data_IF_171079343523
#
_entry.id   IF_171079343523
#
_cell.length_a   1.000
_cell.length_b   1.000
_cell.length_c   1.000
_cell.angle_alpha   90.00
_cell.angle_beta   90.00
_cell.angle_gamma   90.00
#
_symmetry.space_group_name_H-M   'P 1'
#
loop_
_entity.id
_entity.type
_entity.pdbx_description
1 polymer ?
#
# COMPACT_ATOMS: atom_id res chain seq x y z
N UNK A 1 3.39 -5.83 -25.01
CA UNK A 1 2.15 -5.68 -26.13
C UNK A 1 1.07 -7.56 -25.89
N UNK A 2 0.55 -6.68 -25.55
CA UNK A 2 -0.62 -8.19 -24.73
C UNK A 2 -0.70 -9.07 -26.17
N UNK A 3 -1.57 -10.07 -26.10
CA UNK A 3 -1.22 -11.11 -27.29
C UNK A 3 -2.50 -10.45 -28.06
N UNK A 4 -2.98 -10.72 -29.29
CA UNK A 4 -4.08 -11.20 -30.12
C UNK A 4 -5.39 -11.57 -30.26
N UNK A 5 -6.55 -11.73 -30.13
CA UNK A 5 -7.60 -12.01 -30.13
C UNK A 5 -8.19 -11.91 -31.24
N UNK A 6 -8.61 -13.27 -32.02
CA UNK A 6 -9.90 -13.34 -32.70
C UNK A 6 -11.12 -12.73 -33.07
N UNK A 7 -11.73 -11.19 -33.65
CA UNK A 7 -12.99 -10.90 -33.69
C UNK A 7 -13.38 -10.56 -35.16
N UNK A 8 -14.80 -10.32 -35.30
CA UNK A 8 -15.29 -9.68 -36.55
C UNK A 8 -15.54 -8.15 -36.56
N UNK A 9 -15.01 -7.44 -37.40
CA UNK A 9 -15.02 -6.27 -37.35
C UNK A 9 -15.18 -5.63 -38.75
N UNK A 10 -16.76 -5.15 -38.93
CA UNK A 10 -17.39 -4.64 -39.98
C UNK A 10 -17.04 -5.78 -41.28
N UNK A 11 -17.74 -6.95 -40.27
CA UNK A 11 -18.08 -8.21 -41.18
C UNK A 11 -16.78 -9.23 -41.78
N UNK A 12 -15.78 -8.79 -41.17
CA UNK A 12 -14.84 -9.44 -41.28
C UNK A 12 -13.61 -9.95 -40.71
N UNK A 13 -13.01 -11.20 -40.26
CA UNK A 13 -12.14 -11.54 -39.01
C UNK A 13 -10.75 -10.87 -38.97
N UNK A 14 -10.92 -10.25 -38.15
CA UNK A 14 -10.16 -9.38 -38.04
C UNK A 14 -8.89 -10.04 -36.16
N UNK A 15 -7.19 -10.04 -36.27
CA UNK A 15 -6.62 -9.70 -34.85
C UNK A 15 -6.72 -8.41 -34.65
N UNK A 16 -7.15 -8.42 -32.94
CA UNK A 16 -7.19 -7.17 -32.07
C UNK A 16 -6.43 -7.59 -31.08
N UNK A 17 -5.90 -6.49 -30.72
CA UNK A 17 -4.68 -6.51 -29.26
C UNK A 17 -5.29 -6.41 -28.30
N UNK A 18 -5.77 -7.15 -27.29
CA UNK A 18 -6.51 -7.15 -25.98
C UNK A 18 -5.56 -6.22 -25.04
N UNK A 19 -6.90 -5.35 -24.41
CA UNK A 19 -6.27 -4.47 -23.33
C UNK A 19 -5.87 -4.85 -21.95
N UNK A 20 -4.53 -4.43 -21.97
CA UNK A 20 -3.60 -4.37 -20.33
C UNK A 20 -4.13 -2.76 -19.52
N UNK A 21 -4.02 -1.54 -20.13
CA UNK A 21 -4.53 -0.62 -19.28
C UNK A 21 -5.94 0.43 -19.99
N UNK A 22 -7.05 0.55 -19.14
CA UNK A 22 -7.85 1.15 -19.73
C UNK A 22 -7.44 3.07 -19.91
N UNK A 23 -7.81 3.35 -21.17
CA UNK A 23 -8.06 4.77 -21.58
C UNK A 23 -9.19 5.36 -21.06
N UNK A 24 -10.54 4.49 -20.41
CA UNK A 24 -11.77 5.13 -20.58
C UNK A 24 -13.17 4.57 -21.06
N UNK A 25 -14.02 5.14 -21.25
CA UNK A 25 -15.57 4.71 -21.95
C UNK A 25 -15.38 4.44 -23.42
N UNK A 26 -14.46 4.19 -24.42
CA UNK A 26 -14.56 4.01 -25.69
C UNK A 26 -14.02 2.34 -26.05
N UNK A 27 -13.79 1.99 -24.76
CA UNK A 27 -13.31 0.14 -24.61
C UNK A 27 -14.73 -0.97 -23.95
N UNK A 28 -15.89 -0.36 -24.10
CA UNK A 28 -16.95 -1.45 -24.25
C UNK A 28 -17.15 -2.87 -24.73
N UNK A 29 -16.64 -3.97 -23.69
CA UNK A 29 -17.12 -4.84 -24.69
C UNK A 29 -15.38 -5.37 -25.09
N UNK A 30 -14.13 -4.84 -24.74
CA UNK A 30 -13.10 -5.41 -25.10
C UNK A 30 -12.80 -6.04 -23.95
N UNK A 31 -11.49 -7.21 -24.75
CA UNK A 31 -10.89 -8.53 -23.54
C UNK A 31 -9.76 -8.32 -22.74
N UNK A 32 -9.40 -8.06 -21.66
CA UNK A 32 -8.64 -7.71 -20.32
C UNK A 32 -7.80 -8.70 -20.98
N UNK A 33 -6.08 -8.22 -20.86
CA UNK A 33 -4.96 -8.98 -20.88
C UNK A 33 -3.98 -8.64 -19.76
N UNK A 34 -3.32 -9.74 -19.45
CA UNK A 34 -2.60 -9.27 -18.07
C UNK A 34 -1.51 -8.70 -18.57
N UNK A 35 -0.76 -7.54 -17.49
CA UNK A 35 0.72 -6.73 -18.09
C UNK A 35 1.75 -7.90 -17.67
N UNK A 36 2.76 -7.11 -18.35
CA UNK A 36 4.02 -7.78 -18.14
C UNK A 36 4.52 -8.24 -16.74
N UNK A 37 3.94 -8.09 -15.84
CA UNK A 37 3.79 -8.20 -14.82
C UNK A 37 3.04 -9.55 -14.21
N UNK A 38 1.95 -10.19 -15.22
CA UNK A 38 1.21 -11.24 -15.20
C UNK A 38 -0.04 -10.95 -14.68
N UNK A 39 -0.20 -9.57 -14.07
CA UNK A 39 -1.51 -8.95 -13.39
C UNK A 39 -2.75 -8.17 -14.01
N UNK A 40 -3.78 -8.14 -14.02
CA UNK A 40 -4.61 -7.30 -13.84
C UNK A 40 -3.72 -5.40 -13.83
N UNK A 41 -4.09 -4.27 -14.89
CA UNK A 41 -4.08 -3.01 -14.15
C UNK A 41 -5.09 -3.08 -13.36
N UNK A 42 -4.35 -2.36 -12.25
CA UNK A 42 -5.57 -1.48 -11.78
C UNK A 42 -6.87 -0.69 -12.58
N UNK A 43 -6.24 -0.12 -13.38
CA UNK A 43 -7.05 0.78 -14.43
C UNK A 43 -7.94 0.23 -14.96
N UNK A 44 -7.97 -0.95 -15.25
CA UNK A 44 -9.56 -2.12 -15.74
C UNK A 44 -10.18 -2.74 -14.66
N UNK A 45 -9.56 -2.86 -13.47
CA UNK A 45 -10.80 -2.83 -12.33
C UNK A 45 -11.47 -1.74 -11.76
N UNK A 46 -12.85 -1.95 -11.45
CA UNK A 46 -13.73 -1.26 -10.83
C UNK A 46 -12.86 -0.48 -9.67
N UNK A 47 -13.96 0.72 -9.06
CA UNK A 47 -13.18 1.43 -8.01
C UNK A 47 -13.98 0.61 -6.80
N UNK A 48 -12.58 0.54 -5.73
CA UNK A 48 -12.81 -0.16 -4.48
C UNK A 48 -12.29 -1.59 -5.08
N UNK A 49 -11.92 -2.22 -5.94
CA UNK A 49 -11.48 -3.73 -6.04
C UNK A 49 -10.03 -3.73 -6.07
N UNK A 50 -9.09 -2.83 -6.79
CA UNK A 50 -7.53 -2.01 -6.02
C UNK A 50 -7.32 -2.22 -5.11
N UNK A 51 -6.15 -2.15 -5.10
CA UNK A 51 -5.74 -1.86 -2.97
C UNK A 51 -5.84 -0.72 -2.87
N UNK A 52 -6.34 -0.25 -1.77
CA UNK A 52 -6.99 1.37 -1.24
C UNK A 52 -5.47 2.06 -0.34
N UNK A 53 -5.23 2.70 -1.81
CA UNK A 53 -3.49 3.56 -1.75
C UNK A 53 -4.16 4.96 -1.86
N UNK A 54 -2.95 5.86 -1.39
CA UNK A 54 -2.77 7.47 -1.73
C UNK A 54 -1.44 7.48 -1.93
N UNK A 55 -1.27 8.11 -2.96
CA UNK A 55 0.19 8.85 -3.39
C UNK A 55 0.36 10.30 -2.57
N UNK A 56 1.65 10.52 -1.82
CA UNK A 56 1.74 11.46 -1.29
C UNK A 56 2.90 11.69 -1.45
N UNK A 57 3.70 13.04 -1.24
CA UNK A 57 5.06 12.88 -1.19
C UNK A 57 6.06 13.32 0.11
N UNK A 58 6.95 12.03 0.47
CA UNK A 58 7.29 12.07 1.32
C UNK A 58 8.43 13.39 2.04
N UNK A 59 8.13 13.45 2.90
CA UNK A 59 8.79 14.13 3.78
C UNK A 59 10.50 13.88 4.38
N UNK A 60 10.66 12.62 4.35
CA UNK A 60 12.05 11.75 4.73
C UNK A 60 12.02 10.41 3.81
N UNK A 61 13.45 10.02 3.51
CA UNK A 61 13.36 8.74 3.06
C UNK A 61 12.69 7.37 3.84
N UNK A 62 11.50 7.06 3.05
CA UNK A 62 11.17 5.92 3.54
C UNK A 62 11.70 4.54 3.14
N UNK A 63 11.46 3.36 3.54
CA UNK A 63 12.21 1.68 3.62
C UNK A 63 10.85 1.26 2.96
N UNK A 64 11.03 -0.06 2.34
CA UNK A 64 9.88 -0.98 2.20
C UNK A 64 9.42 -1.60 3.71
N UNK A 65 8.66 -1.97 3.83
CA UNK A 65 7.79 -2.56 4.87
C UNK A 65 7.61 -1.36 6.24
N UNK A 66 8.08 -0.31 5.85
CA UNK A 66 7.66 0.71 7.14
C UNK A 66 6.06 1.40 7.13
N UNK A 67 5.36 1.42 8.32
CA UNK A 67 4.53 2.11 8.37
C UNK A 67 4.93 3.47 8.75
N UNK A 68 3.66 4.57 8.32
CA UNK A 68 3.91 5.87 7.83
C UNK A 68 2.77 6.54 8.50
N UNK A 69 3.47 7.42 8.64
CA UNK A 69 1.95 9.35 9.07
C UNK A 69 2.36 9.88 8.30
N UNK A 70 0.46 9.68 7.78
CA UNK A 70 0.12 11.28 6.69
C UNK A 70 -0.05 12.36 7.77
N UNK A 71 0.38 13.04 7.51
CA UNK A 71 0.32 14.85 8.58
C UNK A 71 0.13 16.54 7.56
N UNK A 72 -0.32 17.13 8.11
CA UNK A 72 -0.43 18.10 7.31
C UNK A 72 0.94 18.86 7.75
N UNK A 73 1.05 19.43 6.54
CA UNK A 73 2.33 20.17 6.23
C UNK A 73 1.93 21.56 5.88
N UNK A 74 1.20 22.34 6.45
CA UNK A 74 0.87 23.78 6.70
C UNK A 74 -0.11 23.91 5.36
N UNK A 75 -1.58 23.16 5.24
CA UNK A 75 -2.48 22.59 4.13
C UNK A 75 -2.28 21.73 3.33
N UNK A 76 -0.91 21.16 2.94
CA UNK A 76 -0.83 20.02 2.43
C UNK A 76 -0.33 18.70 2.88
N UNK A 77 -0.83 17.79 2.67
CA UNK A 77 -0.80 16.35 2.97
C UNK A 77 -0.06 15.80 3.08
N UNK A 78 1.61 15.62 3.33
CA UNK A 78 2.57 14.74 3.25
C UNK A 78 2.59 13.51 4.18
N UNK A 79 3.61 12.79 4.04
CA UNK A 79 3.87 11.45 4.03
C UNK A 79 5.25 10.88 4.81
N UNK A 80 5.29 10.31 6.29
CA UNK A 80 6.52 10.39 6.84
C UNK A 80 6.62 9.30 7.47
N UNK A 81 7.58 8.96 8.45
CA UNK A 81 7.54 7.25 8.67
C UNK A 81 6.48 8.10 10.08
N UNK A 82 6.24 6.72 10.56
CA UNK A 82 5.08 6.70 11.65
C UNK A 82 6.00 6.67 13.00
N UNK A 83 5.76 7.03 14.25
CA UNK A 83 6.89 6.43 15.15
C UNK A 83 6.16 7.16 16.48
N UNK A 84 6.04 5.60 17.19
CA UNK A 84 5.54 5.85 18.65
C UNK A 84 5.68 6.76 19.79
N UNK A 85 7.17 6.88 19.67
CA UNK A 85 8.21 7.69 20.30
C UNK A 85 8.21 9.30 20.10
N UNK A 86 7.23 9.71 19.44
CA UNK A 86 7.45 10.94 18.74
C UNK A 86 5.99 11.45 18.49
N UNK A 87 5.06 11.03 19.10
CA UNK A 87 3.01 11.19 18.39
C UNK A 87 2.82 11.16 17.28
N UNK A 88 3.65 10.25 16.34
CA UNK A 88 3.13 10.12 14.82
C UNK A 88 2.46 8.94 14.81
N UNK A 89 1.37 8.50 14.77
CA UNK A 89 0.52 7.53 14.84
C UNK A 89 0.58 6.93 13.31
N UNK A 90 0.62 5.80 13.30
CA UNK A 90 0.72 5.24 11.44
C UNK A 90 -1.16 5.23 11.14
N UNK A 91 -0.95 5.27 9.94
CA UNK A 91 -2.12 5.80 9.03
C UNK A 91 -2.30 4.51 8.12
N UNK A 92 -0.66 3.79 7.13
CA UNK A 92 -0.69 3.11 6.49
C UNK A 92 0.90 2.52 6.76
N UNK A 93 1.44 1.94 5.10
CA UNK A 93 2.58 1.32 4.85
C UNK A 93 3.12 1.52 3.79
N UNK A 94 4.07 1.39 3.04
CA UNK A 94 4.44 1.83 2.30
C UNK A 94 5.72 -0.09 1.62
N UNK A 95 5.09 -0.08 0.52
CA UNK A 95 6.03 -1.57 -0.23
C UNK A 95 7.50 -1.61 -0.78
N UNK A 96 8.03 0.45 -1.34
CA UNK A 96 8.82 0.32 -1.90
C UNK A 96 9.17 1.11 -1.23
N UNK A 97 10.86 1.64 -1.49
CA UNK A 97 11.88 2.87 -1.03
C UNK A 97 11.44 4.00 -1.76
N UNK A 98 11.21 4.73 -1.01
CA UNK A 98 11.08 6.69 -1.90
C UNK A 98 12.42 7.81 -0.76
N UNK A 99 12.80 8.49 -1.10
CA UNK A 99 13.43 9.49 -0.83
C UNK A 99 12.61 10.07 -0.73
N UNK A 100 13.42 11.05 0.05
CA UNK A 100 12.50 12.55 0.26
C UNK A 100 12.09 13.50 -1.24
N UNK A 101 10.99 13.98 -1.25
CA UNK A 101 10.39 14.69 -2.50
C UNK A 101 9.73 13.67 -3.27
N UNK A 102 10.08 12.57 -3.33
CA UNK A 102 9.36 11.23 -4.24
C UNK A 102 7.94 11.52 -3.48
N UNK A 103 7.20 10.79 -4.83
CA UNK A 103 5.66 10.37 -4.26
C UNK A 103 5.38 8.93 -3.55
N UNK A 104 5.41 8.75 -2.59
CA UNK A 104 5.06 7.30 -2.07
C UNK A 104 3.70 7.06 -2.29
N UNK A 105 3.57 5.93 -2.02
CA UNK A 105 2.15 4.77 -2.48
C UNK A 105 2.04 4.41 -1.17
N UNK A 106 0.87 5.06 -0.38
CA UNK A 106 0.13 4.28 1.12
C UNK A 106 -0.25 3.59 0.79
N UNK A 107 -0.31 2.32 1.64
CA UNK A 107 -1.17 1.33 1.47
C UNK A 107 -2.41 1.36 3.12
N UNK A 108 -3.19 1.38 2.70
CA UNK A 108 -4.19 1.41 3.82
C UNK A 108 -4.36 0.73 4.56
N UNK A 109 -4.45 -0.85 3.45
CA UNK A 109 -5.10 -2.11 4.46
C UNK A 109 -4.36 -3.15 3.50
N UNK A 110 -4.28 -4.49 4.18
CA UNK A 110 -3.76 -5.69 3.19
C UNK A 110 -2.50 -6.13 4.05
N UNK A 111 -2.03 -6.91 3.59
CA UNK A 111 -0.99 -7.45 3.94
C UNK A 111 0.49 -6.68 3.85
N UNK A 112 1.38 -6.32 4.91
CA UNK A 112 2.26 -5.42 4.74
C UNK A 112 3.87 -6.53 4.40
N UNK A 113 3.97 -7.25 3.41
CA UNK A 113 4.70 -8.27 3.06
C UNK A 113 6.50 -8.27 3.29
N UNK A 114 7.27 -6.86 3.59
CA UNK A 114 8.18 -6.50 2.99
C UNK A 114 8.70 -6.14 4.80
N UNK A 115 8.46 -7.00 5.53
CA UNK A 115 9.14 -7.08 7.11
C UNK A 115 9.92 -8.27 7.49
N UNK A 116 10.19 -8.28 8.16
CA UNK A 116 11.29 -9.76 8.93
C UNK A 116 10.81 -9.88 10.52
N UNK A 117 11.50 -11.02 10.66
CA UNK A 117 11.18 -11.43 12.35
C UNK A 117 9.62 -11.52 12.61
N UNK A 118 8.81 -11.77 11.77
CA UNK A 118 7.20 -11.90 12.14
C UNK A 118 7.18 -13.08 12.72
N UNK A 119 6.38 -13.22 13.51
CA UNK A 119 5.72 -14.70 14.08
C UNK A 119 3.84 -14.68 13.74
N UNK A 120 4.02 -15.70 13.06
CA UNK A 120 2.15 -16.26 13.06
C UNK A 120 1.51 -15.53 14.31
N UNK A 121 0.55 -15.17 13.75
CA UNK A 121 -0.71 -15.11 15.51
C UNK A 121 -0.39 -14.33 16.37
N UNK A 122 0.88 -13.69 16.38
CA UNK A 122 1.34 -12.31 16.87
C UNK A 122 0.86 -10.76 16.66
N UNK A 123 0.47 -10.34 17.62
CA UNK A 123 -0.08 -9.37 17.79
C UNK A 123 1.60 -8.01 17.53
N UNK A 124 1.46 -6.96 16.43
CA UNK A 124 1.80 -6.14 16.21
C UNK A 124 1.83 -5.19 16.52
N UNK A 125 2.95 -4.04 17.07
CA UNK A 125 1.80 -2.44 17.29
C UNK A 125 3.05 -1.78 17.12
N UNK A 126 3.06 -0.46 16.64
CA UNK A 126 3.83 0.99 16.23
C UNK A 126 4.93 1.04 17.00
N UNK A 127 6.34 0.57 16.81
CA UNK A 127 7.42 1.07 17.16
C UNK A 127 8.49 2.42 16.82
N UNK A 128 9.53 2.83 17.01
CA UNK A 128 10.07 3.71 16.41
C UNK A 128 10.51 3.38 14.79
N UNK A 129 10.63 4.94 14.04
CA UNK A 129 10.58 4.90 13.41
C UNK A 129 9.99 3.42 11.67
N UNK A 130 8.89 3.80 12.17
CA UNK A 130 7.98 3.01 11.17
C UNK A 130 8.08 1.39 11.68
N UNK A 131 8.65 0.69 12.37
CA UNK A 131 8.98 -0.39 12.91
C UNK A 131 7.42 -0.70 13.33
N UNK A 132 7.04 -2.16 12.98
CA UNK A 132 6.45 -3.64 13.87
C UNK A 132 7.10 -3.74 14.88
N UNK A 133 6.64 -3.92 15.50
CA UNK A 133 7.24 -4.34 17.38
C UNK A 133 6.06 -5.39 17.59
N UNK A 134 6.91 -6.47 18.07
CA UNK A 134 6.04 -7.28 19.13
C UNK A 134 5.69 -6.99 20.78
N UNK A 135 6.51 -6.10 21.37
CA UNK A 135 7.15 -5.71 22.53
C UNK A 135 5.99 -4.40 22.56
N UNK A 136 4.79 -4.35 23.24
CA UNK A 136 4.06 -3.54 23.87
C UNK A 136 4.87 -2.33 23.95
N UNK A 137 4.72 -1.10 23.34
CA UNK A 137 5.04 0.05 23.78
C UNK A 137 4.17 0.79 24.60
N UNK A 138 5.67 1.01 25.95
CA UNK A 138 5.04 1.74 27.13
C UNK A 138 5.65 3.06 27.32
N UNK A 139 5.64 3.60 28.18
CA UNK A 139 6.31 5.30 29.24
C UNK A 139 7.49 4.26 29.71
N UNK A 140 8.90 4.90 29.97
CA UNK A 140 9.06 6.40 28.94
C UNK A 140 9.54 6.63 27.88
N UNK A 141 9.51 5.22 26.78
CA UNK A 141 10.27 4.86 25.66
C UNK A 141 9.59 5.41 24.20
N UNK A 142 7.94 5.19 24.93
CA UNK A 142 7.13 5.68 23.27
C UNK A 142 6.14 6.79 24.64
N UNK A 143 5.05 7.54 23.91
CA UNK A 143 4.49 8.44 24.20
C UNK A 143 3.09 8.24 23.42
N UNK A 144 2.91 6.98 22.79
CA UNK A 144 1.47 6.02 22.01
C UNK A 144 1.79 4.64 21.94
N UNK A 145 0.29 4.15 22.34
CA UNK A 145 0.63 2.73 21.68
C UNK A 145 -0.31 2.27 20.87
N UNK A 146 -0.34 1.99 20.00
CA UNK A 146 -1.25 1.86 18.72
C UNK A 146 -1.43 -0.13 18.07
N UNK A 147 -1.98 -0.60 18.17
CA UNK A 147 -2.41 -1.46 17.29
C UNK A 147 -1.77 -1.36 15.96
N UNK A 148 -1.12 -2.49 15.05
CA UNK A 148 -1.07 -2.22 13.68
C UNK A 148 -2.10 -3.44 13.65
N UNK A 149 -1.80 -4.62 13.66
CA UNK A 149 -2.69 -5.84 12.81
C UNK A 149 -1.70 -7.71 13.55
N UNK A 150 -2.29 -8.26 13.07
CA UNK A 150 -1.59 -9.38 13.27
C UNK A 150 -0.63 -10.39 12.67
N UNK A 151 0.08 -10.66 12.82
CA UNK A 151 1.25 -11.23 11.78
C UNK A 151 0.76 -12.70 11.03
N UNK A 152 1.23 -12.81 10.20
CA UNK A 152 0.32 -14.37 9.48
C UNK A 152 1.32 -14.92 8.80
N UNK A 153 2.80 -14.78 8.55
CA UNK A 153 3.86 -15.40 8.27
C UNK A 153 5.08 -14.76 8.84
N UNK A 154 6.34 -15.16 8.66
CA UNK A 154 7.62 -14.47 8.57
C UNK A 154 7.88 -13.29 8.32
N UNK A 155 7.17 -13.14 7.35
CA UNK A 155 7.30 -11.69 6.64
C UNK A 155 6.47 -10.41 6.22
N UNK A 156 5.17 -11.11 7.06
CA UNK A 156 3.77 -10.33 7.05
C UNK A 156 2.87 -10.20 7.95
N UNK A 157 2.80 -8.75 8.51
CA UNK A 157 1.30 -8.35 9.35
C UNK A 157 0.59 -8.40 8.72
N UNK A 158 -0.86 -9.01 8.88
CA UNK A 158 -2.23 -8.62 8.11
C UNK A 158 -2.49 -6.98 8.78
N UNK A 159 -2.42 -5.93 8.06
CA UNK A 159 -2.87 -4.50 8.68
C UNK A 159 -4.22 -4.60 8.89
N UNK A 160 -4.42 -3.78 9.95
CA UNK A 160 -5.66 -3.47 10.83
C UNK A 160 -5.20 -2.80 11.78
N UNK A 161 -5.08 -1.66 11.25
CA UNK A 161 -4.48 0.02 12.42
C UNK A 161 -5.80 0.49 13.17
N UNK A 162 -5.02 0.31 14.55
CA UNK A 162 -6.03 0.62 15.41
C UNK A 162 -6.23 2.17 15.72
N UNK A 163 -6.84 2.87 16.20
CA UNK A 163 -7.00 4.52 16.92
C UNK A 163 -5.54 4.36 18.03
N UNK A 164 -4.83 5.30 18.06
CA UNK A 164 -3.67 5.28 19.21
C UNK A 164 -4.47 5.42 20.58
N UNK A 165 -3.43 5.18 21.59
CA UNK A 165 -3.45 5.23 22.86
C UNK A 165 -2.15 6.35 23.21
N UNK A 166 -2.44 7.44 23.55
CA UNK A 166 -1.64 8.64 24.13
C UNK A 166 -1.18 8.19 25.58
N UNK A 167 -0.02 7.20 25.82
CA UNK A 167 0.65 6.47 27.06
C UNK A 167 0.51 7.48 28.02
#
# INVERSE_FOLDING_TARGET
MADKYQTLQGGREKMIEATVVSTGVSQAGDIVALGADGKLDESVLPLGIAADVKVLEATEALTAGKYVNIWNDSGVEKVRLADATNDRPAHGFVKDAFTIGQNATVYFEGGNSDLAGITAGTRYYLGAAGAATATIPVLPTSVIHQFLGVGIDATTVNTDIADEIVL
#
